data_IF_512501327444
#
_entry.id   IF_512501327444
#
_cell.length_a   1.000
_cell.length_b   1.000
_cell.length_c   1.000
_cell.angle_alpha   90.00
_cell.angle_beta   90.00
_cell.angle_gamma   90.00
#
_symmetry.space_group_name_H-M   'P 1'
#
loop_
_entity.id
_entity.type
_entity.pdbx_description
1 polymer ?
#
# COMPACT_ATOMS: atom_id res chain seq x y z
N UNK A 1 1.96 18.91 41.04
CA UNK A 1 1.72 17.23 40.61
C UNK A 1 0.66 17.48 39.19
N UNK A 2 -0.09 18.11 38.63
CA UNK A 2 -0.89 18.46 37.89
C UNK A 2 -0.19 18.46 36.60
N UNK A 3 0.69 19.58 36.34
CA UNK A 3 1.50 19.98 35.00
C UNK A 3 1.87 18.82 34.51
N UNK A 4 2.79 17.67 35.72
CA UNK A 4 3.41 16.84 35.31
C UNK A 4 2.55 15.68 34.42
N UNK A 5 1.72 15.16 35.19
CA UNK A 5 0.99 14.42 34.45
C UNK A 5 0.07 14.48 32.74
N UNK A 6 0.07 16.04 33.11
CA UNK A 6 -0.34 16.75 31.66
C UNK A 6 0.85 16.76 30.61
N UNK A 7 1.87 16.74 30.78
CA UNK A 7 2.72 17.13 30.15
C UNK A 7 3.38 15.28 29.65
N UNK A 8 3.20 14.02 30.55
CA UNK A 8 3.19 13.06 29.96
C UNK A 8 2.23 12.43 29.32
N UNK A 9 1.18 13.14 29.54
CA UNK A 9 -0.36 12.69 28.56
C UNK A 9 -0.10 13.37 27.53
N UNK A 10 0.52 14.36 27.10
CA UNK A 10 0.80 15.38 25.75
C UNK A 10 1.80 14.15 24.79
N UNK A 11 2.93 13.86 25.59
CA UNK A 11 4.35 13.24 24.74
C UNK A 11 3.68 11.93 24.61
N UNK A 12 3.02 11.57 25.73
CA UNK A 12 2.14 9.62 25.06
C UNK A 12 1.34 9.71 24.14
N UNK A 13 0.70 10.86 23.90
CA UNK A 13 -0.07 11.25 22.57
C UNK A 13 0.55 11.41 21.06
N UNK A 14 2.07 11.74 21.46
CA UNK A 14 2.59 12.24 20.01
C UNK A 14 3.09 11.16 19.78
N UNK A 15 3.57 10.26 20.41
CA UNK A 15 4.14 8.80 20.19
C UNK A 15 3.16 8.10 19.73
N UNK A 16 1.78 7.90 20.17
CA UNK A 16 0.91 7.10 19.69
C UNK A 16 0.57 7.55 18.35
N UNK A 17 1.16 8.92 18.27
CA UNK A 17 0.28 9.10 16.47
C UNK A 17 1.00 8.99 15.34
N UNK A 18 2.51 8.56 15.66
CA UNK A 18 3.74 8.30 14.35
C UNK A 18 3.23 6.88 14.18
N UNK A 19 2.42 5.81 14.20
CA UNK A 19 1.80 4.44 14.38
C UNK A 19 0.61 4.61 12.87
N UNK A 20 0.09 5.58 12.63
CA UNK A 20 -1.20 5.59 12.01
C UNK A 20 -1.38 5.92 10.82
N UNK A 21 0.11 5.89 10.03
CA UNK A 21 0.12 5.97 8.53
C UNK A 21 1.26 5.35 7.75
N UNK A 22 2.38 5.64 8.42
CA UNK A 22 3.21 5.40 7.67
C UNK A 22 4.14 4.05 7.36
N UNK A 23 3.71 2.77 7.94
CA UNK A 23 3.88 1.33 7.95
C UNK A 23 4.09 0.76 6.61
N UNK A 24 2.84 1.18 5.66
CA UNK A 24 2.77 0.33 4.57
C UNK A 24 3.41 1.32 3.79
N UNK A 25 3.28 2.41 3.29
CA UNK A 25 4.12 3.05 2.83
C UNK A 25 5.72 2.91 2.70
N UNK A 26 6.46 3.18 4.17
CA UNK A 26 7.73 2.50 4.34
C UNK A 26 8.11 1.01 3.84
N UNK A 27 6.91 0.22 4.04
CA UNK A 27 6.99 -1.38 3.57
C UNK A 27 7.36 -1.41 2.21
N UNK A 28 6.16 -0.45 1.53
CA UNK A 28 5.86 -0.43 -0.25
C UNK A 28 7.48 -0.21 -0.58
N UNK A 29 7.71 1.29 -0.07
CA UNK A 29 9.06 1.60 -0.46
C UNK A 29 10.31 1.17 0.08
N UNK A 30 10.66 0.34 1.24
CA UNK A 30 11.74 -0.50 1.46
C UNK A 30 11.64 -1.60 0.26
N UNK A 31 10.56 -2.28 -0.56
CA UNK A 31 10.79 -3.19 -0.90
C UNK A 31 10.97 -3.03 -2.69
N UNK A 32 10.50 -1.78 -2.87
CA UNK A 32 10.43 -0.90 -4.17
C UNK A 32 9.63 -1.41 -5.17
N UNK A 33 8.44 -1.84 -4.42
CA UNK A 33 7.08 -2.28 -5.40
C UNK A 33 6.06 -2.38 -4.84
N UNK A 34 4.89 -2.09 -5.46
CA UNK A 34 3.82 -2.29 -4.51
C UNK A 34 3.00 -3.67 -4.77
N UNK A 35 2.87 -4.71 -3.80
CA UNK A 35 2.17 -5.17 -3.38
C UNK A 35 0.88 -5.35 -4.29
N UNK A 36 -0.07 -5.97 -5.54
CA UNK A 36 -1.32 -5.63 -5.63
C UNK A 36 -1.70 -6.78 -5.28
N UNK A 37 -2.94 -7.01 -4.45
CA UNK A 37 -3.64 -7.66 -4.26
C UNK A 37 -4.82 -8.06 -5.35
N UNK A 38 -5.32 -9.05 -5.97
CA UNK A 38 -5.66 -9.28 -7.26
C UNK A 38 -7.14 -10.61 -7.07
N UNK A 39 -8.36 -10.32 -7.59
CA UNK A 39 -9.19 -11.57 -7.90
C UNK A 39 -9.28 -11.71 -9.02
N UNK A 40 -8.86 -12.97 -9.41
CA UNK A 40 -9.12 -13.75 -11.00
C UNK A 40 -10.18 -14.20 -11.06
N UNK A 41 -11.38 -14.32 -10.34
CA UNK A 41 -12.48 -14.46 -10.63
C UNK A 41 -13.69 -13.76 -10.68
N UNK A 42 -13.06 -12.53 -11.04
CA UNK A 42 -13.49 -11.04 -11.10
C UNK A 42 -13.09 -10.55 -12.87
N UNK A 43 -14.26 -10.79 -13.79
CA UNK A 43 -13.53 -10.64 -15.26
C UNK A 43 -14.15 -8.76 -15.16
N UNK A 44 -12.50 -8.68 -15.98
CA UNK A 44 -12.89 -7.22 -15.85
C UNK A 44 -11.91 -6.30 -14.30
N UNK A 45 -12.08 -6.77 -13.49
CA UNK A 45 -10.90 -6.57 -12.60
C UNK A 45 -9.61 -6.42 -12.50
N UNK A 46 -9.94 -7.94 -12.44
CA UNK A 46 -7.99 -8.78 -12.83
C UNK A 46 -8.25 -9.92 -13.43
N UNK A 47 -7.00 -10.29 -14.74
CA UNK A 47 -7.02 -11.19 -15.08
C UNK A 47 -5.36 -10.89 -15.89
N UNK A 48 -4.88 -12.07 -15.62
CA UNK A 48 -4.04 -12.42 -16.01
C UNK A 48 -3.58 -13.37 -17.58
N UNK A 49 -3.40 -12.83 -19.08
CA UNK A 49 -3.22 -13.54 -19.80
C UNK A 49 -2.30 -15.03 -20.03
N UNK A 50 -2.22 -15.97 -20.81
CA UNK A 50 -1.25 -16.93 -21.14
C UNK A 50 0.40 -16.40 -20.75
N UNK A 51 0.64 -14.80 -21.39
CA UNK A 51 1.97 -14.92 -21.41
C UNK A 51 1.92 -13.64 -20.05
N UNK A 52 1.40 -14.01 -18.80
CA UNK A 52 1.04 -13.51 -17.33
C UNK A 52 1.69 -11.87 -17.71
N UNK A 53 0.46 -11.18 -18.43
CA UNK A 53 0.06 -9.95 -18.69
C UNK A 53 -1.00 -9.74 -18.04
N UNK A 54 -0.97 -8.63 -17.18
CA UNK A 54 -2.17 -8.30 -16.10
C UNK A 54 -3.06 -7.01 -16.79
N UNK A 55 -4.24 -7.51 -16.64
CA UNK A 55 -5.17 -6.34 -17.43
C UNK A 55 -7.05 -6.46 -16.34
N UNK A 56 -7.15 -5.17 -16.26
CA UNK A 56 -9.03 -4.82 -15.70
C UNK A 56 -8.23 -4.14 -14.59
N UNK A 57 -9.47 -3.70 -14.09
CA UNK A 57 -9.57 -2.30 -12.93
C UNK A 57 -8.51 -2.61 -11.78
N UNK A 58 -8.45 -3.29 -11.19
CA UNK A 58 -7.42 -3.27 -9.73
C UNK A 58 -5.65 -3.13 -10.35
N UNK A 59 -5.82 -4.13 -11.63
CA UNK A 59 -4.15 -4.02 -12.45
C UNK A 59 -3.97 -2.39 -12.83
N UNK A 60 -5.00 -1.58 -14.00
CA UNK A 60 -4.93 -0.49 -13.83
C UNK A 60 -4.30 0.70 -12.28
N UNK A 61 -5.23 0.74 -11.48
CA UNK A 61 -5.22 0.73 -10.47
C UNK A 61 -3.93 1.24 -9.41
N UNK A 62 -3.28 -0.06 -9.62
CA UNK A 62 -2.04 -0.52 -8.77
C UNK A 62 -0.87 -0.15 -9.75
N UNK A 63 -0.83 -0.05 -10.85
CA UNK A 63 -0.55 1.00 -11.76
C UNK A 63 0.07 2.06 -11.58
N UNK A 64 -1.64 2.57 -11.75
CA UNK A 64 -1.55 3.95 -11.19
C UNK A 64 -0.80 4.51 -10.02
N UNK A 65 -0.95 3.74 -8.70
CA UNK A 65 -0.25 4.05 -7.63
C UNK A 65 1.02 3.86 -7.31
N UNK A 66 1.54 3.02 -8.48
CA UNK A 66 3.01 2.78 -8.84
C UNK A 66 3.44 3.83 -8.97
N UNK A 67 2.89 4.25 -10.33
CA UNK A 67 3.69 5.51 -11.04
C UNK A 67 3.60 6.21 -9.50
N UNK A 68 2.09 6.49 -8.88
CA UNK A 68 2.66 7.85 -7.88
C UNK A 68 3.44 7.89 -6.97
N UNK A 69 3.70 6.68 -6.49
CA UNK A 69 5.17 6.34 -5.38
C UNK A 69 6.21 6.47 -6.09
N UNK A 70 6.39 5.58 -7.21
CA UNK A 70 7.83 5.45 -8.05
C UNK A 70 8.22 5.72 -9.31
N UNK A 71 7.19 6.80 -9.47
CA UNK A 71 7.70 7.30 -11.03
C UNK A 71 7.89 6.22 -12.01
N UNK A 72 7.00 5.32 -11.31
CA UNK A 72 7.42 3.93 -12.71
C UNK A 72 5.62 2.76 -12.57
N UNK A 73 5.21 2.75 -13.12
CA UNK A 73 3.78 1.90 -13.18
C UNK A 73 4.26 0.64 -13.44
N UNK A 74 5.84 -0.13 -13.64
CA UNK A 74 6.14 -1.58 -13.64
C UNK A 74 6.32 -2.19 -12.15
N UNK A 75 6.19 -0.79 -11.19
CA UNK A 75 7.23 -0.84 -10.33
C UNK A 75 5.93 -1.95 -9.28
N UNK A 76 5.02 -2.90 -9.53
CA UNK A 76 4.31 -3.53 -9.45
C UNK A 76 4.15 -5.34 -9.53
N UNK A 77 3.88 -5.92 -8.28
CA UNK A 77 3.77 -7.36 -8.30
C UNK A 77 2.29 -7.59 -7.90
N UNK A 78 2.03 -8.28 -8.39
CA UNK A 78 0.28 -8.72 -8.62
C UNK A 78 0.36 -10.37 -7.89
N UNK A 79 -0.62 -10.40 -6.66
CA UNK A 79 -0.54 -11.53 -5.70
C UNK A 79 -2.33 -12.26 -5.93
N UNK A 80 -2.74 -13.46 -6.54
CA UNK A 80 -3.97 -13.17 -6.75
C UNK A 80 -3.80 -13.83 -4.72
N UNK A 81 -5.42 -13.67 -4.99
CA UNK A 81 -6.08 -13.58 -3.28
C UNK A 81 -7.44 -14.24 -2.96
N UNK A 82 -7.77 -14.95 -4.14
CA UNK A 82 -8.75 -16.12 -4.16
C UNK A 82 -8.74 -17.22 -4.01
#
# INVERSE_FOLDING_TARGET
MIGFAVAIAVAAAAIAYERYDTQTLKRTLRRDAVLCGVNTGLPGFSSADEKGNWSGFDVDFCRAVAAAIFDDPTKVKFVPLD
#
